data_IF_975797819554
#
_entry.id   IF_975797819554
#
_cell.length_a   1.000
_cell.length_b   1.000
_cell.length_c   1.000
_cell.angle_alpha   90.00
_cell.angle_beta   90.00
_cell.angle_gamma   90.00
#
_symmetry.space_group_name_H-M   'P 1'
#
loop_
_entity.id
_entity.type
_entity.pdbx_description
1 polymer ?
#
# COMPACT_ATOMS: atom_id res chain seq x y z
N UNK A 1 32.00 -10.74 1.67
CA UNK A 1 30.78 -11.76 1.13
C UNK A 1 31.22 -13.38 0.57
N UNK A 2 31.05 -14.24 1.02
CA UNK A 2 31.00 -15.49 0.60
C UNK A 2 30.24 -16.00 -0.33
N UNK A 3 30.70 -16.67 -1.04
CA UNK A 3 29.66 -17.28 -1.99
C UNK A 3 28.13 -17.73 -1.50
N UNK A 4 26.79 -17.44 -2.16
CA UNK A 4 26.14 -17.93 -1.70
C UNK A 4 25.55 -16.72 -0.77
N UNK A 5 26.08 -15.43 -0.12
CA UNK A 5 25.54 -14.44 0.80
C UNK A 5 24.53 -13.60 -0.08
N UNK A 6 23.34 -13.51 0.32
CA UNK A 6 22.11 -12.69 -0.30
C UNK A 6 22.87 -11.72 -0.15
N UNK A 7 23.22 -10.45 -1.44
CA UNK A 7 23.56 -9.37 -1.16
C UNK A 7 22.43 -8.16 -0.81
N UNK A 8 21.09 -8.20 -1.75
CA UNK A 8 20.01 -7.53 -1.18
C UNK A 8 19.10 -8.04 -1.55
N UNK A 9 18.01 -7.76 -1.14
CA UNK A 9 16.27 -8.12 -1.00
C UNK A 9 15.51 -7.36 -1.08
N UNK A 10 14.48 -7.06 -2.28
CA UNK A 10 13.50 -6.39 -2.35
C UNK A 10 12.25 -6.27 -1.27
N UNK A 11 11.11 -5.14 -1.48
CA UNK A 11 9.78 -5.30 -0.72
C UNK A 11 9.31 -6.66 -1.31
N UNK A 12 9.64 -7.95 -2.59
CA UNK A 12 8.37 -9.15 -2.66
C UNK A 12 9.92 -10.14 -2.74
N UNK A 13 10.61 -9.67 -1.80
CA UNK A 13 11.60 -10.94 -1.77
C UNK A 13 11.71 -11.38 -0.50
N UNK A 14 12.15 -12.71 0.11
CA UNK A 14 12.63 -13.27 1.32
C UNK A 14 13.87 -14.24 1.10
N UNK A 15 14.85 -13.74 1.59
CA UNK A 15 15.96 -14.28 1.83
C UNK A 15 16.21 -15.02 0.77
N UNK A 16 16.34 -14.53 -0.38
CA UNK A 16 16.92 -14.00 -2.19
C UNK A 16 15.68 -14.79 -2.94
N UNK A 17 14.51 -15.45 -1.97
CA UNK A 17 13.69 -15.96 -2.78
C UNK A 17 12.04 -15.19 -3.06
N UNK A 18 11.69 -15.30 -4.32
CA UNK A 18 10.55 -14.69 -4.70
C UNK A 18 9.35 -14.98 -3.83
N UNK A 19 8.89 -13.57 -2.97
CA UNK A 19 7.83 -13.59 -1.89
C UNK A 19 6.72 -12.46 -2.23
N UNK A 20 5.99 -12.78 -3.56
CA UNK A 20 4.79 -12.24 -3.97
C UNK A 20 3.54 -12.42 -3.51
N UNK A 21 3.24 -13.43 -2.29
CA UNK A 21 2.18 -13.98 -1.74
C UNK A 21 2.14 -14.61 -0.89
N UNK A 22 0.84 -15.57 -0.68
CA UNK A 22 0.93 -16.78 0.79
C UNK A 22 0.44 -17.84 -0.20
N UNK A 23 0.85 -18.81 0.52
CA UNK A 23 0.03 -20.10 0.22
C UNK A 23 -1.11 -20.17 0.94
N UNK A 24 -2.15 -20.80 0.86
CA UNK A 24 -3.56 -20.22 0.90
C UNK A 24 -4.50 -21.94 0.73
N UNK A 25 -5.12 -22.12 1.62
CA UNK A 25 -6.01 -23.11 1.45
C UNK A 25 -7.04 -23.22 0.49
N UNK A 26 -7.34 -23.78 -0.71
CA UNK A 26 -8.16 -23.56 -2.25
C UNK A 26 -8.93 -24.55 -1.79
N UNK A 27 -10.52 -24.33 -2.57
CA UNK A 27 -11.13 -25.18 -2.73
C UNK A 27 -11.89 -24.57 -4.22
N UNK A 28 -12.16 -25.85 -4.96
CA UNK A 28 -13.05 -25.55 -6.68
C UNK A 28 -13.76 -26.33 -5.96
N UNK A 29 -15.12 -25.25 -5.98
CA UNK A 29 -16.76 -25.43 -5.70
C UNK A 29 -17.02 -24.09 -6.05
N UNK A 30 -18.53 -24.25 -6.74
CA UNK A 30 -19.66 -23.28 -6.89
C UNK A 30 -20.17 -22.94 -5.60
N UNK A 31 -20.32 -22.00 -5.40
CA UNK A 31 -20.77 -21.12 -4.70
C UNK A 31 -21.61 -20.22 -4.06
N UNK A 32 -22.82 -20.55 -4.57
CA UNK A 32 -24.17 -19.65 -4.54
C UNK A 32 -24.45 -18.77 -5.70
N UNK A 33 -23.35 -18.67 -6.95
CA UNK A 33 -23.16 -18.31 -7.95
C UNK A 33 -22.12 -16.60 -7.87
N UNK A 34 -21.96 -16.65 -6.69
CA UNK A 34 -21.12 -15.34 -5.82
C UNK A 34 -19.45 -15.79 -6.88
N UNK A 35 -18.84 -16.86 -7.39
CA UNK A 35 -17.73 -17.26 -7.45
C UNK A 35 -18.21 -17.34 -8.98
N UNK A 36 -19.13 -16.70 -9.89
CA UNK A 36 -19.18 -17.24 -11.01
C UNK A 36 -18.43 -16.57 -12.03
N UNK A 37 -17.79 -17.21 -13.10
CA UNK A 37 -16.62 -16.78 -14.12
C UNK A 37 -15.22 -17.06 -13.16
N UNK A 38 -14.64 -16.02 -13.25
CA UNK A 38 -13.33 -15.57 -12.78
C UNK A 38 -13.49 -14.61 -10.94
N UNK A 39 -14.79 -14.61 -10.62
CA UNK A 39 -15.51 -14.24 -9.31
C UNK A 39 -14.67 -15.40 -8.32
N UNK A 40 -14.13 -14.68 -7.22
CA UNK A 40 -13.21 -14.81 -6.39
C UNK A 40 -14.12 -14.51 -4.65
N UNK A 41 -13.80 -15.86 -4.06
CA UNK A 41 -14.34 -15.85 -2.48
C UNK A 41 -13.32 -15.94 -1.77
N UNK A 42 -13.11 -15.13 -0.64
CA UNK A 42 -12.06 -15.23 0.31
C UNK A 42 -12.71 -15.20 1.65
N UNK A 43 -11.82 -15.90 2.47
CA UNK A 43 -12.35 -15.92 3.86
C UNK A 43 -11.99 -14.51 4.62
N UNK A 44 -12.91 -14.12 5.77
CA UNK A 44 -12.69 -12.96 6.26
C UNK A 44 -11.03 -12.86 7.13
N UNK A 45 -10.79 -14.56 7.46
CA UNK A 45 -9.33 -14.82 8.17
C UNK A 45 -8.66 -13.87 7.88
N UNK A 46 -8.24 -13.84 6.23
CA UNK A 46 -7.45 -13.40 5.95
C UNK A 46 -7.50 -11.85 5.38
N UNK A 47 -8.27 -11.27 6.07
CA UNK A 47 -8.56 -9.60 5.92
C UNK A 47 -7.80 -9.57 7.65
N UNK A 48 -8.18 -9.64 8.51
CA UNK A 48 -8.12 -10.21 9.65
C UNK A 48 -6.19 -10.41 10.27
N UNK A 49 -6.11 -10.90 9.97
CA UNK A 49 -4.79 -11.76 10.12
C UNK A 49 -3.47 -10.77 9.01
N UNK A 50 -4.00 -9.99 8.19
CA UNK A 50 -3.33 -9.24 7.67
C UNK A 50 -2.55 -10.02 6.70
N UNK A 51 -3.10 -10.87 5.88
CA UNK A 51 -2.62 -12.41 4.98
C UNK A 51 -2.20 -11.97 3.77
N UNK A 52 -2.96 -10.25 2.49
CA UNK A 52 -2.70 -9.65 1.57
C UNK A 52 -2.54 -8.36 2.02
N UNK A 53 -2.49 -7.83 2.92
CA UNK A 53 -2.19 -6.34 3.37
C UNK A 53 -1.10 -5.98 3.17
N UNK A 54 -0.82 -4.73 1.75
CA UNK A 54 0.10 -4.46 1.78
C UNK A 54 0.25 -2.85 3.02
N UNK A 55 1.99 -2.09 2.70
CA UNK A 55 2.25 -1.19 3.20
C UNK A 55 3.01 -0.58 2.10
N UNK A 56 2.79 0.88 1.76
CA UNK A 56 2.59 1.78 1.10
C UNK A 56 2.85 3.13 1.62
N UNK A 57 4.36 3.44 1.22
CA UNK A 57 5.21 4.67 1.78
C UNK A 57 5.20 5.56 0.33
N UNK A 58 4.20 7.44 0.74
CA UNK A 58 4.14 7.90 -0.17
C UNK A 58 4.90 9.11 0.29
N UNK A 59 5.82 9.49 -0.84
CA UNK A 59 6.61 10.67 -0.43
C UNK A 59 6.45 12.12 -1.01
N UNK A 60 5.93 12.83 0.12
CA UNK A 60 5.29 14.27 -0.11
C UNK A 60 6.26 15.51 -0.20
N UNK A 61 6.62 16.51 -1.32
CA UNK A 61 8.02 17.12 -1.42
C UNK A 61 7.48 18.40 -1.40
N UNK A 62 7.92 19.20 -0.22
CA UNK A 62 7.62 20.53 -0.41
C UNK A 62 9.06 21.36 -0.53
N UNK A 63 9.42 22.72 -1.69
CA UNK A 63 10.31 23.51 -2.00
C UNK A 63 9.96 24.89 -1.51
N UNK A 64 10.69 25.64 -0.40
CA UNK A 64 10.59 26.65 -0.26
C UNK A 64 11.44 27.54 -1.01
N UNK A 65 11.01 28.23 -1.69
CA UNK A 65 11.97 29.21 -2.93
C UNK A 65 11.97 30.55 -2.71
N UNK A 66 13.25 31.25 -2.98
CA UNK A 66 13.63 32.43 -2.82
C UNK A 66 12.74 32.89 -4.28
N UNK A 67 11.83 34.01 -4.35
CA UNK A 67 11.00 34.74 -4.69
C UNK A 67 11.13 36.15 -5.29
N UNK A 68 10.85 36.86 -6.11
CA UNK A 68 11.33 38.33 -7.08
C UNK A 68 10.80 39.23 -5.47
N UNK A 69 9.36 38.70 -4.76
CA UNK A 69 8.53 39.35 -3.94
C UNK A 69 8.83 39.40 -3.27
N UNK A 70 10.05 38.17 -2.49
CA UNK A 70 10.39 37.76 -1.08
C UNK A 70 10.79 36.50 -1.08
N UNK A 71 11.33 35.94 -0.01
CA UNK A 71 10.97 34.39 0.13
C UNK A 71 10.14 33.81 0.90
N UNK A 72 9.68 32.36 0.29
CA UNK A 72 8.64 31.93 0.69
C UNK A 72 9.16 31.42 1.99
N UNK A 73 8.22 31.19 3.22
CA UNK A 73 8.30 31.05 4.40
C UNK A 73 7.07 29.94 4.52
N UNK A 74 8.08 28.66 5.58
CA UNK A 74 7.56 27.50 6.14
C UNK A 74 7.04 28.32 7.63
N UNK A 75 5.95 28.38 7.93
CA UNK A 75 5.31 29.05 9.03
C UNK A 75 4.07 27.87 9.25
N UNK A 76 3.72 27.94 10.85
CA UNK A 76 2.23 27.38 11.64
C UNK A 76 1.75 28.70 11.26
N UNK A 77 1.81 29.91 11.55
CA UNK A 77 0.80 30.60 10.84
C UNK A 77 0.64 31.11 9.82
N UNK A 78 -0.76 30.21 9.20
CA UNK A 78 -1.19 30.62 8.18
C UNK A 78 -2.90 31.26 8.04
N UNK A 79 -2.61 31.81 6.61
CA UNK A 79 -3.79 32.68 6.86
C UNK A 79 -5.29 32.00 6.76
N UNK A 80 -6.36 32.59 7.18
CA UNK A 80 -7.49 32.01 6.82
C UNK A 80 -7.61 30.32 7.07
N UNK A 81 -7.13 30.11 8.16
CA UNK A 81 -7.14 28.70 8.53
C UNK A 81 -6.96 28.50 10.11
N UNK A 82 -8.47 27.56 10.39
CA UNK A 82 -8.53 27.33 11.47
C UNK A 82 -7.40 26.74 12.81
N UNK A 83 -7.62 27.39 14.09
CA UNK A 83 -6.75 26.62 14.75
C UNK A 83 -6.45 24.28 15.10
N UNK A 84 -8.07 24.27 14.98
CA UNK A 84 -7.83 22.75 14.97
C UNK A 84 -7.44 22.20 13.39
N UNK A 85 -7.43 22.59 12.38
CA UNK A 85 -7.27 22.42 11.37
C UNK A 85 -4.68 21.89 11.20
N UNK A 86 -4.75 23.05 12.38
CA UNK A 86 -3.36 23.41 12.53
C UNK A 86 -2.50 22.77 14.11
N UNK A 87 -3.65 21.93 14.59
CA UNK A 87 -3.02 21.06 15.62
C UNK A 87 -1.89 20.36 15.71
N UNK A 88 -2.35 19.76 14.75
CA UNK A 88 -1.21 18.52 13.96
C UNK A 88 0.44 19.10 14.11
N UNK A 89 0.10 20.47 13.54
CA UNK A 89 1.66 20.94 13.43
C UNK A 89 2.09 21.30 14.34
N UNK A 90 4.00 21.19 14.16
CA UNK A 90 4.91 21.74 15.63
C UNK A 90 4.92 23.50 15.08
N UNK A 91 5.80 23.73 16.22
CA UNK A 91 6.04 25.37 16.19
C UNK A 91 6.91 25.96 14.43
N UNK A 92 7.64 25.07 13.78
CA UNK A 92 8.04 25.13 12.54
C UNK A 92 7.21 25.17 11.51
N UNK A 93 5.24 24.76 11.54
CA UNK A 93 4.49 24.54 10.65
C UNK A 93 4.82 23.49 9.93
N UNK A 94 5.66 22.19 10.62
CA UNK A 94 5.62 20.63 9.79
C UNK A 94 4.64 20.10 11.04
N UNK A 95 4.26 19.07 10.28
CA UNK A 95 3.27 18.17 11.01
C UNK A 95 4.01 17.12 11.77
N UNK A 96 3.80 16.81 12.74
CA UNK A 96 4.28 15.71 13.90
C UNK A 96 4.03 14.55 13.06
N UNK A 97 5.66 14.08 13.57
CA UNK A 97 5.31 12.20 13.19
C UNK A 97 4.71 11.34 14.57
N UNK A 98 4.17 10.15 13.73
CA UNK A 98 2.89 9.54 14.54
C UNK A 98 1.71 9.98 14.30
N UNK A 99 1.31 11.41 13.53
CA UNK A 99 0.18 12.03 13.08
C UNK A 99 -0.54 10.85 11.94
N UNK A 100 -2.05 10.69 12.63
CA UNK A 100 -3.11 10.47 11.13
C UNK A 100 -3.24 11.46 10.83
N UNK A 101 -3.14 11.51 9.35
CA UNK A 101 -3.47 12.68 8.58
C UNK A 101 -5.09 12.11 7.28
N UNK A 102 -5.63 12.67 6.97
CA UNK A 102 -6.71 12.75 5.99
C UNK A 102 -6.46 13.70 4.86
N UNK A 103 -7.30 13.43 3.87
CA UNK A 103 -7.49 14.20 2.76
C UNK A 103 -8.08 15.99 3.65
N UNK A 104 -6.82 16.76 2.37
CA UNK A 104 -7.15 18.06 2.99
C UNK A 104 -6.18 18.63 4.27
N UNK A 105 -5.82 17.77 5.00
CA UNK A 105 -4.69 17.79 6.60
C UNK A 105 -3.60 18.91 5.56
N UNK A 106 -3.31 19.75 6.72
CA UNK A 106 -1.67 20.22 6.70
C UNK A 106 -0.65 19.18 6.45
N UNK A 107 0.26 19.21 5.90
CA UNK A 107 1.16 18.38 5.97
C UNK A 107 2.78 19.48 6.23
N UNK A 108 2.70 21.09 5.85
CA UNK A 108 4.00 21.60 5.59
C UNK A 108 2.90 23.31 5.70
N UNK A 109 2.71 23.83 6.49
CA UNK A 109 2.48 24.93 6.32
C UNK A 109 3.75 25.76 5.51
N UNK A 110 2.69 26.87 4.81
CA UNK A 110 4.16 27.43 3.69
C UNK A 110 3.10 28.87 3.08
N UNK A 111 3.86 29.93 3.55
CA UNK A 111 3.43 31.16 2.92
C UNK A 111 4.15 31.60 1.91
N UNK A 112 3.36 32.46 0.90
CA UNK A 112 4.31 32.59 -0.44
C UNK A 112 3.68 34.29 -0.30
N UNK A 113 4.93 35.46 -0.53
CA UNK A 113 4.55 36.65 -1.06
C UNK A 113 3.53 37.13 -1.97
N UNK A 114 2.61 37.83 -1.48
CA UNK A 114 1.69 38.19 -3.07
C UNK A 114 2.27 39.18 -3.56
N UNK A 115 2.19 39.12 -4.72
CA UNK A 115 2.21 40.84 -5.49
C UNK A 115 1.52 42.00 -5.42
N UNK A 116 1.66 43.10 -5.58
CA UNK A 116 0.86 44.20 -5.68
C UNK A 116 -0.26 44.19 -6.65
N UNK A 117 -0.26 43.53 -7.83
CA UNK A 117 -1.51 42.82 -8.58
C UNK A 117 -2.69 41.71 -8.67
N UNK A 118 -2.10 41.37 -7.36
CA UNK A 118 -2.87 40.31 -6.91
C UNK A 118 -4.70 40.48 -6.02
N UNK A 119 -3.40 41.93 -5.37
CA UNK A 119 -4.71 42.31 -4.31
C UNK A 119 -5.94 42.41 -5.06
N UNK A 120 -6.90 42.01 -4.37
CA UNK A 120 -8.57 42.73 -4.07
C UNK A 120 -8.35 44.28 -3.32
N UNK A 121 -9.49 45.10 -4.46
CA UNK A 121 -9.65 46.35 -4.07
C UNK A 121 -9.84 46.75 -2.52
N UNK A 122 -9.98 45.72 -2.07
CA UNK A 122 -10.72 45.89 -0.37
C UNK A 122 -8.92 45.84 0.47
N UNK A 123 -8.08 44.80 -0.20
CA UNK A 123 -6.55 44.54 0.29
C UNK A 123 -6.05 45.65 0.20
N UNK A 124 -5.94 46.25 -1.36
CA UNK A 124 -5.51 47.29 -1.47
C UNK A 124 -5.19 48.58 -1.02
N UNK A 125 -7.19 48.98 -0.43
CA UNK A 125 -7.44 49.66 0.28
C UNK A 125 -6.92 50.19 1.60
N UNK A 126 -6.79 48.77 2.62
CA UNK A 126 -6.16 48.65 4.02
C UNK A 126 -4.57 48.46 3.43
N UNK A 127 -4.02 48.25 2.83
CA UNK A 127 -2.74 48.37 2.63
C UNK A 127 -2.00 50.00 2.06
N UNK A 128 -2.70 50.72 1.33
CA UNK A 128 -2.78 52.03 1.86
C UNK A 128 -3.06 52.93 2.80
N UNK A 129 -4.09 52.43 3.51
CA UNK A 129 -3.99 53.03 5.23
C UNK A 129 -3.57 52.62 6.42
N UNK A 130 -3.18 51.38 5.99
CA UNK A 130 -2.06 50.97 7.01
C UNK A 130 -0.55 50.79 6.88
N UNK A 131 -0.01 51.06 5.74
CA UNK A 131 1.11 50.84 5.16
C UNK A 131 1.83 49.87 4.94
N UNK A 132 2.87 49.54 5.03
CA UNK A 132 4.03 48.57 4.24
C UNK A 132 4.01 47.47 5.43
N UNK A 133 3.91 47.34 6.49
CA UNK A 133 3.46 46.23 7.32
C UNK A 133 2.29 44.99 7.85
N UNK A 134 2.03 45.38 6.99
CA UNK A 134 0.91 44.09 6.71
C UNK A 134 1.68 43.26 5.20
N UNK A 135 2.47 42.54 5.25
CA UNK A 135 3.04 41.15 4.51
C UNK A 135 2.06 40.82 4.29
N UNK A 136 0.87 40.56 2.60
CA UNK A 136 -0.01 39.59 2.90
C UNK A 136 0.84 38.87 1.89
N UNK A 137 0.49 37.66 2.58
CA UNK A 137 0.81 36.75 1.84
C UNK A 137 -0.14 35.36 1.28
N UNK A 138 0.07 34.40 0.75
CA UNK A 138 -1.00 33.69 0.00
C UNK A 138 -0.74 32.13 0.75
N UNK A 139 -1.34 31.22 1.11
CA UNK A 139 -1.42 29.92 1.57
C UNK A 139 -0.65 29.36 0.45
N UNK A 140 0.26 28.35 0.36
CA UNK A 140 1.08 27.61 -0.48
C UNK A 140 1.05 26.35 0.58
N UNK A 141 0.46 25.99 1.06
CA UNK A 141 1.14 24.69 2.12
C UNK A 141 0.96 23.69 1.45
N UNK A 142 1.36 22.37 1.68
CA UNK A 142 1.76 21.18 1.42
C UNK A 142 -0.15 20.45 1.74
N UNK A 143 -0.32 20.05 1.42
CA UNK A 143 -1.78 19.22 2.03
C UNK A 143 -2.04 17.92 1.43
N UNK A 144 -2.61 16.85 2.00
CA UNK A 144 -2.74 15.56 1.72
C UNK A 144 -3.35 15.57 0.87
N UNK A 145 -3.52 15.15 -0.48
CA UNK A 145 -4.07 14.83 -1.51
C UNK A 145 -5.63 13.28 -1.72
N UNK A 146 -6.16 13.33 -2.28
CA UNK A 146 -7.33 12.68 -2.41
C UNK A 146 -6.45 11.36 -2.75
N UNK A 147 -6.87 10.43 -1.64
CA UNK A 147 -6.40 9.06 -1.77
C UNK A 147 -4.99 8.97 -0.80
N UNK A 148 -4.47 9.93 0.13
CA UNK A 148 -3.44 9.96 0.13
C UNK A 148 -3.33 9.72 1.80
N UNK A 149 -4.49 9.63 2.24
CA UNK A 149 -5.16 9.10 4.15
C UNK A 149 -3.77 8.41 4.61
N UNK A 150 -3.25 8.53 5.84
CA UNK A 150 -2.27 7.40 6.70
C UNK A 150 -1.66 8.17 7.98
N UNK A 151 -0.46 7.44 8.11
CA UNK A 151 0.08 7.63 9.26
C UNK A 151 1.65 8.56 8.74
N UNK A 152 1.77 9.82 9.52
CA UNK A 152 3.25 10.44 9.36
C UNK A 152 4.25 9.33 9.52
N UNK A 153 5.17 9.18 9.16
CA UNK A 153 5.68 7.69 9.81
C UNK A 153 7.43 8.68 9.89
N UNK A 154 8.23 9.57 8.89
CA UNK A 154 9.05 10.50 8.84
C UNK A 154 8.62 11.71 8.32
N UNK A 155 9.60 12.25 8.87
CA UNK A 155 9.63 14.04 7.92
C UNK A 155 11.36 14.42 7.95
N UNK A 156 11.98 15.07 6.61
CA UNK A 156 13.09 15.23 6.25
C UNK A 156 12.82 16.85 6.07
N UNK A 157 14.01 17.28 6.82
CA UNK A 157 14.17 18.55 6.39
C UNK A 157 15.85 18.94 5.91
N UNK A 158 15.53 19.24 4.35
CA UNK A 158 16.83 19.83 4.02
C UNK A 158 16.95 20.81 3.58
N UNK A 159 18.27 21.51 4.05
CA UNK A 159 19.06 23.04 4.12
C UNK A 159 19.86 23.04 3.32
N UNK A 160 20.78 24.07 2.39
CA UNK A 160 21.74 24.90 1.72
C UNK A 160 22.95 24.20 3.17
N UNK A 161 22.97 24.36 4.41
CA UNK A 161 23.58 23.64 5.58
C UNK A 161 24.07 22.40 5.44
N UNK A 162 22.90 21.12 5.43
CA UNK A 162 22.90 20.14 5.34
C UNK A 162 22.85 18.83 4.60
N UNK A 163 22.41 19.80 3.56
CA UNK A 163 22.59 18.95 2.04
C UNK A 163 23.19 19.78 0.75
N UNK A 164 24.32 19.33 -0.14
CA UNK A 164 24.38 19.98 -0.82
C UNK A 164 23.74 19.62 -2.65
N UNK A 165 22.66 18.77 -2.46
CA UNK A 165 22.11 18.67 -3.57
C UNK A 165 20.56 19.18 -3.63
N UNK A 166 20.57 20.42 -3.07
CA UNK A 166 19.58 21.12 -3.29
C UNK A 166 19.42 22.12 -4.94
N UNK A 167 18.21 21.81 -5.35
CA UNK A 167 18.10 22.49 -6.60
C UNK A 167 18.00 24.19 -6.49
N UNK A 168 18.77 24.39 -8.14
CA UNK A 168 18.84 26.39 -7.67
C UNK A 168 17.76 27.08 -7.35
N UNK A 169 17.93 27.62 -6.39
CA UNK A 169 16.60 29.12 -5.80
C UNK A 169 15.95 28.40 -4.75
N UNK A 170 16.32 26.69 -4.59
CA UNK A 170 15.67 26.37 -3.78
C UNK A 170 16.22 26.53 -2.03
N UNK A 171 15.78 27.28 -0.84
CA UNK A 171 16.36 27.61 -0.30
C UNK A 171 16.56 26.47 1.33
N UNK A 172 14.87 25.69 1.11
CA UNK A 172 14.80 24.57 2.11
C UNK A 172 13.77 23.64 1.57
N UNK A 173 14.01 22.47 1.59
CA UNK A 173 12.78 21.33 1.22
C UNK A 173 12.19 20.29 2.24
N UNK A 174 11.24 20.08 2.26
CA UNK A 174 10.72 19.17 3.38
C UNK A 174 10.49 18.52 2.77
N UNK A 175 10.04 16.84 3.31
CA UNK A 175 9.91 15.67 2.93
C UNK A 175 9.26 15.23 3.80
N UNK A 176 7.67 14.72 3.52
CA UNK A 176 7.25 14.06 4.11
C UNK A 176 6.66 12.63 3.88
N UNK A 177 6.95 11.68 5.07
CA UNK A 177 6.38 10.09 4.80
C UNK A 177 5.07 10.07 5.57
N UNK A 178 4.39 9.19 4.18
CA UNK A 178 3.28 8.88 4.80
C UNK A 178 2.91 7.49 4.83
N UNK A 179 3.05 6.71 5.43
CA UNK A 179 2.42 4.82 5.74
C UNK A 179 1.54 4.85 5.41
N UNK A 180 0.70 4.31 4.20
CA UNK A 180 -0.82 3.31 4.13
C UNK A 180 -0.76 2.27 4.58
N UNK A 181 -1.82 1.63 4.86
CA UNK A 181 -1.52 -0.04 5.34
C UNK A 181 -2.84 -0.51 4.77
N UNK A 182 -2.86 -1.04 3.58
CA UNK A 182 -4.33 -1.07 2.32
C UNK A 182 -4.30 -2.67 2.80
N UNK A 183 -5.62 -3.19 3.08
CA UNK A 183 -6.48 -4.29 3.46
C UNK A 183 -6.73 -5.01 1.83
N UNK A 184 -6.99 -6.23 1.83
CA UNK A 184 -7.74 -6.77 0.59
C UNK A 184 -9.16 -6.40 0.68
N UNK A 185 -9.85 -6.13 -0.48
CA UNK A 185 -10.96 -5.73 -0.25
C UNK A 185 -11.71 -6.18 -1.87
N UNK A 186 -13.28 -6.41 -1.55
CA UNK A 186 -13.88 -6.61 -2.66
C UNK A 186 -13.59 -5.74 -3.90
N UNK A 187 -13.22 -6.58 -4.83
CA UNK A 187 -13.15 -5.68 -6.08
C UNK A 187 -11.51 -5.92 -6.63
N UNK A 188 -10.72 -6.37 -5.40
CA UNK A 188 -9.49 -6.34 -5.53
C UNK A 188 -8.98 -7.77 -6.53
N UNK A 189 -8.06 -7.36 -7.13
CA UNK A 189 -7.60 -8.93 -8.48
C UNK A 189 -6.51 -9.54 -7.77
N UNK A 190 -6.76 -10.86 -7.90
CA UNK A 190 -5.86 -11.95 -7.00
C UNK A 190 -5.43 -12.65 -8.24
N UNK A 191 -4.41 -13.56 -8.12
CA UNK A 191 -3.99 -14.60 -9.07
C UNK A 191 -3.11 -15.50 -8.54
N UNK A 192 -3.03 -16.88 -9.14
CA UNK A 192 -2.66 -18.11 -8.81
C UNK A 192 -0.90 -17.75 -9.81
N UNK A 193 0.09 -18.70 -9.93
CA UNK A 193 1.03 -19.29 -11.06
C UNK A 193 1.12 -19.93 -11.88
N UNK A 194 -0.35 -20.43 -12.31
CA UNK A 194 -0.84 -20.84 -13.59
C UNK A 194 -1.53 -19.78 -14.28
N UNK A 195 -1.30 -18.47 -14.63
CA UNK A 195 -2.15 -17.48 -14.89
C UNK A 195 -3.83 -17.46 -14.92
N UNK A 196 -4.31 -18.09 -13.98
CA UNK A 196 -5.17 -18.24 -12.97
C UNK A 196 -5.57 -16.62 -12.53
N UNK A 197 -7.01 -15.92 -12.82
CA UNK A 197 -6.93 -14.26 -12.52
C UNK A 197 -8.22 -14.12 -11.73
N UNK A 198 -8.44 -13.62 -10.98
CA UNK A 198 -9.90 -13.17 -10.73
C UNK A 198 -10.01 -12.17 -10.12
N UNK A 199 -11.45 -11.67 -9.86
CA UNK A 199 -11.69 -10.36 -9.11
C UNK A 199 -12.44 -10.72 -7.31
N UNK A 200 -11.62 -10.31 -6.65
CA UNK A 200 -12.63 -10.73 -5.43
C UNK A 200 -14.50 -10.16 -5.35
N UNK A 201 -15.22 -10.93 -5.21
CA UNK A 201 -16.69 -10.71 -5.36
C UNK A 201 -17.32 -10.87 -3.86
N UNK A 202 -16.49 -11.19 -3.07
CA UNK A 202 -17.16 -11.79 -2.06
C UNK A 202 -16.16 -12.02 -0.67
N UNK A 203 -16.35 -11.53 0.50
CA UNK A 203 -15.22 -11.76 1.64
C UNK A 203 -16.23 -12.48 3.27
N UNK A 204 -16.62 -14.01 3.22
CA UNK A 204 -17.28 -14.27 4.06
C UNK A 204 -16.62 -14.47 5.46
N UNK A 205 -17.73 -14.21 6.36
CA UNK A 205 -16.77 -14.65 7.91
C UNK A 205 -16.55 -16.50 8.04
N UNK A 206 -15.85 -16.27 8.74
CA UNK A 206 -15.10 -18.22 8.79
C UNK A 206 -16.30 -19.19 8.85
N UNK A 207 -17.34 -18.95 9.49
CA UNK A 207 -18.39 -19.37 10.05
C UNK A 207 -19.70 -19.64 8.75
N UNK A 208 -19.26 -19.26 7.68
CA UNK A 208 -19.88 -19.20 6.20
C UNK A 208 -19.33 -20.28 5.36
N UNK A 209 -18.28 -19.88 5.69
CA UNK A 209 -17.04 -20.76 4.58
C UNK A 209 -17.11 -22.02 4.55
N UNK A 210 -17.01 -23.19 3.67
CA UNK A 210 -16.81 -24.04 3.91
C UNK A 210 -15.83 -24.83 4.57
N UNK A 211 -15.78 -26.06 5.36
CA UNK A 211 -14.74 -26.83 5.97
C UNK A 211 -14.04 -27.90 5.69
N UNK A 212 -12.85 -28.24 5.90
CA UNK A 212 -12.30 -29.63 5.62
C UNK A 212 -12.77 -30.44 7.30
N UNK A 213 -13.05 -31.78 6.62
CA UNK A 213 -13.08 -33.05 7.32
C UNK A 213 -12.90 -32.52 8.93
N UNK A 214 -11.49 -31.99 9.40
CA UNK A 214 -10.83 -31.67 10.46
C UNK A 214 -11.94 -30.37 11.17
N UNK A 215 -12.30 -29.48 10.25
CA UNK A 215 -13.49 -28.76 10.82
C UNK A 215 -12.29 -27.24 10.10
N UNK A 216 -11.49 -27.05 9.73
CA UNK A 216 -10.43 -25.94 9.05
C UNK A 216 -11.39 -25.20 8.09
N UNK A 217 -11.92 -24.25 8.03
CA UNK A 217 -12.37 -23.71 7.15
C UNK A 217 -11.17 -23.19 6.07
N UNK A 218 -11.99 -23.19 4.85
CA UNK A 218 -11.12 -23.25 3.75
C UNK A 218 -10.84 -21.33 3.30
N UNK A 219 -10.03 -21.00 2.46
CA UNK A 219 -9.45 -19.64 2.73
C UNK A 219 -10.16 -18.77 1.55
N UNK A 220 -10.00 -19.54 0.17
CA UNK A 220 -10.62 -19.41 -1.28
C UNK A 220 -11.13 -20.16 -1.80
N UNK A 221 -12.24 -19.34 -2.63
CA UNK A 221 -13.29 -20.36 -3.30
C UNK A 221 -12.70 -20.10 -4.63
N UNK A 222 -12.98 -20.96 -5.49
CA UNK A 222 -12.12 -20.67 -6.76
C UNK A 222 -13.46 -21.62 -7.67
N UNK A 223 -13.98 -21.23 -8.68
CA UNK A 223 -15.17 -21.90 -9.54
C UNK A 223 -14.34 -22.83 -10.90
N UNK A 224 -14.69 -24.13 -10.51
CA UNK A 224 -13.70 -25.33 -11.07
C UNK A 224 -14.37 -24.81 -13.00
N UNK A 225 -15.04 -24.63 -13.24
CA UNK A 225 -15.77 -24.03 -14.17
C UNK A 225 -14.19 -22.76 -15.25
N UNK A 226 -13.20 -22.07 -14.29
CA UNK A 226 -12.37 -21.61 -14.95
C UNK A 226 -11.14 -22.75 -15.33
N UNK A 227 -10.92 -23.77 -15.08
CA UNK A 227 -10.32 -24.86 -15.72
C UNK A 227 -10.47 -25.50 -16.84
N UNK A 228 -11.13 -25.78 -17.25
CA UNK A 228 -10.88 -26.99 -18.72
C UNK A 228 -10.85 -26.25 -19.31
N UNK A 229 -11.59 -25.11 -19.88
CA UNK A 229 -11.06 -24.16 -21.10
C UNK A 229 -10.14 -23.29 -21.30
N UNK A 230 -9.17 -23.00 -20.48
CA UNK A 230 -7.85 -22.64 -19.95
C UNK A 230 -6.87 -23.50 -19.84
N UNK A 231 -7.11 -24.84 -20.26
CA UNK A 231 -5.93 -25.44 -19.79
C UNK A 231 -4.76 -25.43 -19.46
N UNK A 232 -4.92 -24.95 -17.84
CA UNK A 232 -4.09 -24.85 -16.96
C UNK A 232 -3.84 -25.68 -16.07
N UNK A 233 -4.25 -26.72 -15.86
CA UNK A 233 -4.49 -28.03 -14.69
C UNK A 233 -3.62 -27.89 -13.76
N UNK A 234 -2.20 -27.44 -14.29
CA UNK A 234 -1.15 -27.30 -13.06
C UNK A 234 -1.94 -26.43 -11.76
N UNK A 235 -2.49 -25.60 -11.68
CA UNK A 235 -3.32 -25.01 -10.75
C UNK A 235 -3.88 -26.22 -9.56
N UNK A 236 -4.21 -27.48 -10.22
CA UNK A 236 -5.25 -28.44 -9.45
C UNK A 236 -4.00 -28.90 -8.98
N UNK A 237 -2.95 -29.06 -9.94
CA UNK A 237 -1.69 -30.20 -9.48
C UNK A 237 -1.15 -30.00 -8.06
N UNK A 238 -0.80 -28.30 -8.52
CA UNK A 238 -0.42 -27.47 -6.89
C UNK A 238 -0.77 -27.76 -6.06
N UNK A 239 -2.49 -27.64 -6.01
CA UNK A 239 -3.53 -27.82 -4.46
C UNK A 239 -3.00 -28.76 -3.92
N UNK A 240 -2.70 -30.56 -4.77
CA UNK A 240 -2.70 -31.58 -4.41
C UNK A 240 -1.22 -31.71 -3.47
N UNK A 241 -0.40 -31.01 -4.86
CA UNK A 241 0.92 -31.12 -4.23
C UNK A 241 1.48 -30.15 -2.55
N UNK A 242 0.47 -29.11 -3.04
CA UNK A 242 0.40 -28.00 -1.59
C UNK A 242 0.05 -28.70 -0.35
N UNK A 243 -1.28 -29.69 -0.38
CA UNK A 243 -1.92 -30.02 0.53
C UNK A 243 -1.21 -31.23 1.43
N UNK A 244 -0.34 -32.37 0.59
CA UNK A 244 0.49 -32.95 0.80
C UNK A 244 1.53 -32.70 1.30
N UNK A 245 2.57 -31.43 0.73
CA UNK A 245 3.72 -30.50 1.40
C UNK A 245 3.18 -29.68 2.77
N UNK A 246 2.06 -29.32 2.66
CA UNK A 246 1.72 -29.20 4.53
C UNK A 246 1.41 -29.64 5.73
N UNK A 247 0.77 -31.28 5.33
CA UNK A 247 0.72 -32.47 6.12
C UNK A 247 2.13 -32.77 6.03
N UNK A 248 3.22 -32.98 5.27
CA UNK A 248 4.10 -33.53 5.88
C UNK A 248 5.59 -32.34 6.14
N UNK A 249 4.67 -31.15 6.27
CA UNK A 249 6.01 -29.88 6.88
C UNK A 249 6.86 -29.57 6.19
N UNK A 250 6.99 -29.84 4.83
CA UNK A 250 8.00 -29.89 3.67
C UNK A 250 7.78 -28.91 2.48
N UNK A 251 8.83 -27.95 2.01
CA UNK A 251 8.68 -26.95 0.90
C UNK A 251 8.93 -27.75 0.01
N UNK A 252 7.82 -27.81 -1.20
CA UNK A 252 8.67 -28.19 -2.88
C UNK A 252 8.50 -27.04 -3.49
N UNK A 253 10.12 -27.40 -4.48
CA UNK A 253 10.03 -26.31 -5.48
C UNK A 253 9.99 -27.29 -6.56
N UNK A 254 9.36 -26.81 -7.58
CA UNK A 254 9.02 -27.16 -8.89
C UNK A 254 9.58 -26.09 -10.09
N UNK A 255 10.62 -26.27 -10.58
CA UNK A 255 11.56 -26.11 -11.60
C UNK A 255 10.42 -25.72 -12.36
N UNK A 256 10.62 -24.84 -13.56
CA UNK A 256 9.90 -25.14 -15.14
C UNK A 256 10.31 -26.24 -15.75
N UNK A 257 11.60 -27.05 -16.04
CA UNK A 257 11.63 -27.75 -16.75
C UNK A 257 12.09 -29.03 -16.16
N UNK A 258 12.03 -28.68 -14.32
CA UNK A 258 12.08 -29.91 -13.63
C UNK A 258 11.11 -30.07 -12.34
N UNK A 259 10.21 -30.03 -13.49
CA UNK A 259 8.91 -30.26 -12.31
C UNK A 259 8.72 -31.52 -11.66
N UNK A 260 7.24 -31.56 -10.38
CA UNK A 260 6.98 -33.10 -10.34
C UNK A 260 6.01 -33.35 -11.20
N UNK A 261 5.91 -34.76 -11.48
CA UNK A 261 5.39 -35.61 -12.94
C UNK A 261 3.93 -36.19 -11.68
N UNK A 262 3.12 -36.39 -11.98
CA UNK A 262 1.59 -37.40 -12.01
C UNK A 262 2.11 -37.83 -10.84
N UNK A 263 3.20 -39.05 -11.06
CA UNK A 263 3.85 -40.20 -10.24
C UNK A 263 4.30 -39.47 -8.75
N UNK A 264 5.11 -38.49 -8.68
CA UNK A 264 5.61 -38.07 -7.60
C UNK A 264 4.72 -37.15 -6.81
N UNK A 265 3.75 -37.00 -7.35
CA UNK A 265 2.66 -36.02 -6.09
C UNK A 265 1.83 -37.38 -5.98
N UNK A 266 1.53 -38.30 -6.36
CA UNK A 266 0.57 -39.31 -5.95
C UNK A 266 1.33 -40.24 -4.75
N UNK A 267 2.66 -40.24 -4.41
CA UNK A 267 3.81 -40.61 -4.17
C UNK A 267 4.07 -40.16 -2.74
N UNK A 268 3.70 -38.38 -2.92
CA UNK A 268 3.84 -37.75 -1.60
C UNK A 268 2.65 -37.58 -1.07
N UNK A 269 1.35 -37.73 -1.69
CA UNK A 269 0.07 -38.09 -1.02
C UNK A 269 -0.28 -39.25 -0.23
N UNK A 270 0.46 -40.42 -0.81
CA UNK A 270 0.33 -41.46 0.62
C UNK A 270 1.33 -41.45 1.19
N UNK A 271 2.35 -40.93 1.12
CA UNK A 271 3.45 -40.23 2.22
C UNK A 271 2.72 -39.89 3.32
N UNK A 272 2.09 -38.49 2.86
CA UNK A 272 1.28 -37.99 3.45
C UNK A 272 0.00 -39.02 4.41
N UNK A 273 -0.38 -39.35 4.06
CA UNK A 273 -1.29 -40.43 4.25
C UNK A 273 -2.99 -39.86 3.84
N UNK A 274 -2.82 -39.40 2.53
CA UNK A 274 -4.37 -39.28 2.07
C UNK A 274 -4.48 -39.89 1.06
N UNK A 275 -5.73 -39.76 0.93
CA UNK A 275 -6.31 -40.83 -0.24
C UNK A 275 -6.17 -40.52 -1.36
N UNK A 276 -6.12 -41.39 -2.44
CA UNK A 276 -5.57 -41.19 -3.89
C UNK A 276 -6.76 -40.87 -4.57
N UNK A 277 -8.36 -40.60 -4.39
CA UNK A 277 -9.30 -40.45 -5.06
C UNK A 277 -9.64 -39.34 -4.62
#
# INVERSE_FOLDING_TARGET
>A
VRGKTILADGPSTDKGELALGKNMTVAFMMFNGYNYEDAVILNERLVKEDAYTTIHIEDYQLPCRDTKLGPEEITRDIPNVSEEARKNLDADGIIRIGTEVKEGDILVGKVTPKGMAELTSEEKLLHAIFGEKTREVRDTSLRVPHGGDGIVHDVKVFTKKNSDDLPSGVSKQIRVYIVQKRKIQVGDKMAGRHGNKGVISLILPEEDMPYLPDGTPVDILLNPLGVPSRMNIGQVLELHLGMAAKKLGVHVATPVFDGASEQDILDMMKEAGMDED
#
